data_IF_434161985678
#
_entry.id   IF_434161985678
#
_cell.length_a   1.000
_cell.length_b   1.000
_cell.length_c   1.000
_cell.angle_alpha   90.00
_cell.angle_beta   90.00
_cell.angle_gamma   90.00
#
_symmetry.space_group_name_H-M   'P 1'
#
loop_
_entity.id
_entity.type
_entity.pdbx_description
1 polymer ?
#
# COMPACT_ATOMS: atom_id res chain seq x y z
N UNK A 1 7.47 -15.10 -0.58
CA UNK A 1 8.11 -15.39 0.45
C UNK A 1 7.54 -16.38 1.12
N UNK A 2 6.83 -16.43 1.78
CA UNK A 2 5.94 -17.65 2.84
C UNK A 2 6.08 -18.81 2.01
N UNK A 3 5.63 -18.73 1.14
CA UNK A 3 5.83 -20.38 0.49
C UNK A 3 7.07 -20.43 0.50
N UNK A 4 8.02 -19.95 -0.46
CA UNK A 4 9.64 -20.65 -0.10
C UNK A 4 10.05 -20.83 1.08
N UNK A 5 9.32 -20.43 2.36
CA UNK A 5 9.97 -20.51 3.56
C UNK A 5 9.47 -22.26 4.15
N UNK A 6 7.93 -22.40 3.26
CA UNK A 6 7.86 -23.98 3.11
C UNK A 6 8.45 -24.76 2.28
N UNK A 7 9.34 -24.25 1.67
CA UNK A 7 10.11 -25.26 0.83
C UNK A 7 9.70 -24.96 -0.62
N UNK A 8 8.95 -24.38 -0.88
CA UNK A 8 8.22 -23.96 -2.21
C UNK A 8 9.15 -23.13 -3.27
N UNK A 9 9.66 -23.58 -4.65
CA UNK A 9 10.81 -22.84 -5.25
C UNK A 9 10.34 -21.82 -5.43
N UNK A 10 11.05 -20.77 -5.90
CA UNK A 10 10.59 -19.47 -5.98
C UNK A 10 9.76 -19.07 -7.77
N UNK A 11 10.57 -19.57 -8.18
CA UNK A 11 10.00 -19.56 -9.76
C UNK A 11 8.70 -19.95 -9.83
N UNK A 12 8.41 -21.48 -9.56
CA UNK A 12 7.24 -21.66 -9.47
C UNK A 12 5.88 -21.46 -8.29
N UNK A 13 6.56 -20.75 -7.60
CA UNK A 13 5.79 -19.99 -6.38
C UNK A 13 5.33 -18.39 -7.66
N UNK A 14 6.07 -17.79 -7.36
CA UNK A 14 5.87 -16.03 -8.10
C UNK A 14 5.05 -16.56 -9.35
N UNK A 15 5.53 -17.45 -10.73
CA UNK A 15 4.81 -18.05 -11.48
C UNK A 15 3.14 -18.25 -11.38
N UNK A 16 2.83 -18.71 -10.43
CA UNK A 16 1.77 -19.51 -10.00
C UNK A 16 0.68 -18.26 -9.16
N UNK A 17 1.08 -17.22 -8.68
CA UNK A 17 0.67 -16.05 -8.21
C UNK A 17 0.76 -14.69 -9.52
N UNK A 18 1.37 -14.96 -10.35
CA UNK A 18 1.09 -14.45 -11.51
C UNK A 18 0.01 -14.56 -12.46
N UNK A 19 -0.33 -16.21 -12.47
CA UNK A 19 -1.16 -16.57 -13.23
C UNK A 19 -2.49 -16.27 -12.65
N UNK A 20 -2.67 -16.08 -11.68
CA UNK A 20 -3.92 -15.98 -10.42
C UNK A 20 -4.32 -14.71 -10.66
N UNK A 21 -3.25 -13.92 -10.94
CA UNK A 21 -3.70 -12.24 -10.64
C UNK A 21 -4.00 -11.98 -12.06
N UNK A 22 -3.40 -12.55 -13.47
CA UNK A 22 -3.86 -12.18 -14.24
C UNK A 22 -5.29 -12.40 -14.96
N UNK A 23 -5.58 -13.81 -14.12
CA UNK A 23 -6.93 -14.35 -14.15
C UNK A 23 -7.86 -13.34 -13.30
N UNK A 24 -7.53 -13.16 -11.85
CA UNK A 24 -8.71 -12.04 -11.51
C UNK A 24 -8.38 -10.74 -12.43
N UNK A 25 -7.85 -10.25 -12.50
CA UNK A 25 -7.82 -9.03 -13.89
C UNK A 25 -8.81 -8.94 -15.24
N UNK A 26 -8.60 -10.40 -15.65
CA UNK A 26 -9.64 -10.47 -17.10
C UNK A 26 -10.64 -10.46 -16.50
N UNK A 27 -11.18 -11.03 -15.56
CA UNK A 27 -12.35 -11.82 -14.84
C UNK A 27 -12.92 -10.22 -14.41
N UNK A 28 -12.21 -9.49 -13.75
CA UNK A 28 -12.75 -8.13 -13.30
C UNK A 28 -12.99 -7.20 -14.57
N UNK A 29 -12.06 -7.17 -15.80
CA UNK A 29 -12.51 -6.21 -17.04
C UNK A 29 -13.66 -6.97 -17.46
N UNK A 30 -14.22 -8.13 -17.51
CA UNK A 30 -15.40 -8.73 -18.00
C UNK A 30 -16.69 -8.92 -17.28
N UNK A 31 -16.46 -8.87 -15.88
CA UNK A 31 -17.67 -8.79 -14.89
C UNK A 31 -18.15 -7.44 -14.46
N UNK A 32 -17.04 -6.65 -14.84
CA UNK A 32 -17.22 -4.96 -13.46
C UNK A 32 -16.66 -5.51 -11.85
N UNK A 33 -16.60 -6.34 -11.46
CA UNK A 33 -16.92 -6.96 -10.24
C UNK A 33 -15.44 -6.92 -9.79
N UNK A 34 -14.61 -7.17 -8.71
CA UNK A 34 -13.30 -6.64 -7.89
C UNK A 34 -13.13 -8.60 -7.74
N UNK A 35 -12.41 -8.86 -8.30
CA UNK A 35 -11.98 -10.54 -7.70
C UNK A 35 -10.94 -10.24 -6.80
N UNK A 36 -10.97 -10.82 -5.59
CA UNK A 36 -10.00 -11.23 -4.78
C UNK A 36 -9.75 -12.27 -4.72
N UNK A 37 -8.00 -12.09 -4.72
CA UNK A 37 -7.05 -12.40 -5.00
C UNK A 37 -6.80 -13.40 -4.14
N UNK A 38 -7.22 -13.30 -2.78
CA UNK A 38 -6.83 -13.94 -1.71
C UNK A 38 -7.85 -15.08 -1.15
N UNK A 39 -9.30 -15.03 -2.05
CA UNK A 39 -9.98 -16.10 -2.42
C UNK A 39 -9.46 -17.29 -3.17
N UNK A 40 -8.68 -16.74 -4.57
CA UNK A 40 -8.37 -17.39 -5.67
C UNK A 40 -7.55 -18.35 -5.05
N UNK A 41 -6.17 -17.52 -3.68
CA UNK A 41 -5.31 -18.63 -3.00
C UNK A 41 -6.13 -19.69 -1.81
N UNK A 42 -7.02 -19.45 -1.69
CA UNK A 42 -7.70 -19.96 -0.52
C UNK A 42 -8.27 -21.64 -1.42
N UNK A 43 -9.11 -21.58 -2.42
CA UNK A 43 -9.22 -22.51 -3.18
C UNK A 43 -8.34 -23.02 -4.16
N UNK A 44 -7.15 -22.68 -4.14
CA UNK A 44 -6.10 -23.70 -4.28
C UNK A 44 -5.46 -24.41 -3.41
N UNK A 45 -5.15 -25.86 -3.32
CA UNK A 45 -4.47 -26.32 -2.33
C UNK A 45 -2.90 -25.80 -2.57
N UNK A 46 -2.52 -25.69 -3.64
CA UNK A 46 -0.70 -25.39 -3.99
C UNK A 46 -0.71 -24.12 -2.45
N UNK A 47 -1.33 -23.42 -1.76
CA UNK A 47 -1.39 -22.78 -0.93
C UNK A 47 -1.74 -23.12 0.38
N UNK A 48 -2.11 -24.60 0.73
CA UNK A 48 -2.80 -25.18 1.38
C UNK A 48 -1.56 -24.49 2.90
N UNK A 49 0.01 -24.79 2.81
CA UNK A 49 0.78 -24.33 3.88
C UNK A 49 0.53 -22.89 4.36
N UNK A 50 0.44 -22.14 3.36
CA UNK A 50 0.07 -20.48 3.77
C UNK A 50 -1.23 -20.17 4.38
N UNK A 51 -2.36 -20.74 4.26
CA UNK A 51 -3.54 -20.84 3.88
C UNK A 51 -3.72 -19.74 5.45
N UNK A 52 -3.18 -20.34 6.70
CA UNK A 52 -3.64 -19.97 8.02
C UNK A 52 -2.56 -18.43 8.16
N UNK A 53 -1.66 -18.08 7.37
CA UNK A 53 -1.05 -16.32 7.57
C UNK A 53 -1.58 -15.74 6.32
N UNK A 54 -2.74 -16.01 5.34
CA UNK A 54 -3.28 -15.37 4.57
C UNK A 54 -3.71 -14.06 5.05
N UNK A 55 -4.43 -13.75 5.79
CA UNK A 55 -5.41 -12.79 6.63
C UNK A 55 -4.29 -11.94 7.24
N UNK A 56 -3.04 -12.55 8.11
CA UNK A 56 -2.29 -11.45 8.61
C UNK A 56 -0.94 -10.84 7.80
N UNK A 57 -0.84 -11.55 6.01
CA UNK A 57 -0.21 -11.46 4.91
C UNK A 57 -0.80 -10.20 4.39
N UNK A 58 -2.26 -9.63 4.53
CA UNK A 58 -2.91 -8.88 4.16
C UNK A 58 -3.30 -7.68 4.72
N UNK A 59 -3.53 -7.70 6.20
CA UNK A 59 -3.34 -6.42 7.06
C UNK A 59 -2.66 -5.25 6.37
N UNK A 60 -3.51 -3.94 6.62
CA UNK A 60 -2.72 -2.97 5.80
C UNK A 60 -2.17 -2.73 6.82
N UNK A 61 -1.60 -2.67 8.31
CA UNK A 61 -1.07 -2.28 9.15
C UNK A 61 0.84 -2.51 8.76
N UNK A 62 0.25 -3.76 8.30
CA UNK A 62 1.78 -4.48 8.06
C UNK A 62 2.47 -3.78 6.76
N UNK A 63 1.71 -3.18 5.89
CA UNK A 63 2.09 -2.80 4.64
C UNK A 63 2.27 -1.30 4.42
N UNK A 64 2.25 -0.35 5.00
CA UNK A 64 2.52 0.86 5.10
C UNK A 64 3.75 1.47 6.09
N UNK A 65 4.42 0.02 6.49
CA UNK A 65 6.01 0.36 6.71
C UNK A 65 6.11 1.78 7.35
N UNK A 66 7.34 2.66 7.52
CA UNK A 66 7.12 4.07 8.35
C UNK A 66 6.29 4.90 7.88
N UNK A 67 5.57 5.04 7.48
CA UNK A 67 4.79 6.05 6.97
C UNK A 67 4.16 6.95 7.90
N UNK A 68 3.97 6.53 9.27
CA UNK A 68 3.68 7.16 10.10
C UNK A 68 4.44 8.32 10.53
N UNK A 69 5.47 7.58 11.21
CA UNK A 69 6.86 8.18 11.67
C UNK A 69 7.39 9.43 10.60
N UNK A 70 7.48 8.71 9.42
CA UNK A 70 8.04 10.03 8.49
C UNK A 70 7.36 11.48 8.16
N UNK A 71 5.76 10.72 8.32
CA UNK A 71 4.72 11.74 8.39
C UNK A 71 4.55 12.95 9.89
N UNK A 72 5.21 12.26 10.56
CA UNK A 72 5.33 12.91 11.93
C UNK A 72 6.57 13.73 12.16
N UNK A 73 8.18 13.21 11.29
CA UNK A 73 9.15 13.82 11.05
C UNK A 73 9.01 14.94 10.37
N UNK A 74 8.32 14.90 9.30
CA UNK A 74 7.94 16.31 8.34
C UNK A 74 7.43 17.33 9.13
N UNK A 75 6.28 17.41 9.70
CA UNK A 75 5.05 17.75 10.36
C UNK A 75 6.31 18.87 11.33
N UNK A 76 6.90 17.81 12.39
CA UNK A 76 7.63 18.30 13.26
C UNK A 76 8.99 19.57 12.87
N UNK A 77 9.64 18.62 12.10
CA UNK A 77 10.77 19.40 11.06
C UNK A 77 11.16 20.45 10.28
N UNK A 78 9.89 20.32 9.06
CA UNK A 78 9.57 20.93 7.98
C UNK A 78 8.40 21.90 8.08
N UNK A 79 6.92 21.38 8.59
CA UNK A 79 6.36 21.93 8.82
C UNK A 79 6.59 23.30 9.76
N UNK A 80 6.40 22.43 10.96
CA UNK A 80 6.22 23.42 12.46
C UNK A 80 7.19 24.57 12.78
N UNK A 81 8.35 24.79 12.30
CA UNK A 81 9.24 25.62 12.08
C UNK A 81 8.92 27.23 11.31
N UNK A 82 8.07 26.46 10.04
CA UNK A 82 7.31 27.56 9.25
C UNK A 82 6.23 28.72 10.02
N UNK A 83 5.39 27.37 10.58
CA UNK A 83 4.24 28.23 11.54
C UNK A 83 4.91 28.94 12.99
N UNK A 84 5.95 28.20 13.79
CA UNK A 84 6.51 29.26 14.73
C UNK A 84 7.10 30.26 14.61
N UNK A 85 7.78 30.97 13.58
CA UNK A 85 8.01 31.28 13.23
C UNK A 85 7.15 32.29 11.60
N UNK A 86 6.54 33.05 11.94
CA UNK A 86 5.92 33.38 10.54
C UNK A 86 6.40 34.70 10.22
N UNK A 87 6.97 34.74 9.62
CA UNK A 87 7.77 35.69 8.51
C UNK A 87 6.87 36.19 8.02
N UNK A 88 5.94 37.45 8.51
CA UNK A 88 4.85 37.85 8.01
C UNK A 88 4.92 37.89 6.41
N UNK A 89 3.88 36.70 6.04
CA UNK A 89 3.39 36.34 4.65
C UNK A 89 1.84 35.68 5.32
N UNK A 90 1.06 36.73 5.18
CA UNK A 90 -0.29 35.84 5.08
C UNK A 90 -0.90 35.10 4.32
N UNK A 91 -0.65 33.84 5.02
CA UNK A 91 -1.31 32.72 4.09
C UNK A 91 -2.83 32.89 4.41
N UNK A 92 -3.55 32.99 3.08
CA UNK A 92 -4.75 32.97 3.33
C UNK A 92 -5.52 31.73 4.21
N UNK A 93 -6.36 32.11 5.38
CA UNK A 93 -6.68 30.88 6.20
C UNK A 93 -6.90 29.41 5.49
N UNK A 94 -5.81 28.43 5.24
CA UNK A 94 -6.34 27.23 4.88
C UNK A 94 -7.95 26.71 5.26
N UNK A 95 -8.99 26.98 4.72
CA UNK A 95 -10.17 26.04 5.06
C UNK A 95 -9.72 24.66 5.59
N UNK A 96 -10.43 24.38 6.60
CA UNK A 96 -10.62 23.32 7.19
C UNK A 96 -10.87 21.55 6.64
N UNK A 97 -10.47 22.32 5.37
CA UNK A 97 -11.25 20.38 4.44
C UNK A 97 -10.07 20.08 3.87
N UNK A 98 -8.54 20.94 4.39
CA UNK A 98 -7.25 20.38 3.21
C UNK A 98 -6.49 19.02 4.54
N UNK A 99 -7.42 17.97 3.29
CA UNK A 99 -7.62 16.79 3.64
C UNK A 99 -5.77 16.45 3.67
N UNK A 100 -5.12 16.16 4.49
CA UNK A 100 -3.87 16.08 4.65
C UNK A 100 -3.37 14.65 3.49
N UNK A 101 -4.58 14.04 3.12
CA UNK A 101 -4.24 12.94 1.99
C UNK A 101 -3.78 13.66 0.65
N UNK A 102 -4.27 14.95 0.44
CA UNK A 102 -4.17 15.23 -0.82
C UNK A 102 -2.52 16.38 -0.60
N UNK A 103 -2.04 16.62 0.32
CA UNK A 103 -0.26 16.81 0.38
C UNK A 103 0.49 15.69 0.21
N UNK A 104 -0.17 14.23 0.80
CA UNK A 104 0.62 13.29 1.03
C UNK A 104 1.01 12.63 -0.36
N UNK A 105 -0.78 12.55 -1.48
CA UNK A 105 -0.40 12.39 -2.70
C UNK A 105 0.64 13.06 -3.56
N UNK A 106 0.24 14.48 -3.76
CA UNK A 106 1.38 15.34 -4.22
C UNK A 106 2.72 15.27 -3.81
N UNK A 107 2.97 14.99 -2.55
CA UNK A 107 4.78 15.02 -2.16
C UNK A 107 5.25 13.79 -2.66
N UNK A 108 4.13 12.57 -2.74
CA UNK A 108 4.49 11.39 -3.41
C UNK A 108 4.68 10.80 -4.92
N UNK A 109 4.08 12.27 -5.73
CA UNK A 109 4.13 12.34 -7.06
C UNK A 109 5.20 12.94 -7.30
N UNK A 110 5.94 13.88 -6.39
CA UNK A 110 7.34 14.59 -6.90
C UNK A 110 8.37 14.08 -6.33
N UNK A 111 8.55 13.12 -5.90
CA UNK A 111 9.74 12.03 -5.74
C UNK A 111 10.15 10.77 -6.13
N UNK A 112 8.89 10.56 -6.91
CA UNK A 112 9.22 9.51 -8.16
C UNK A 112 9.74 9.91 -9.68
N UNK A 113 10.36 11.11 -9.52
CA UNK A 113 10.89 11.39 -11.07
C UNK A 113 12.42 11.46 -11.00
N UNK A 114 13.28 11.06 -10.30
CA UNK A 114 14.10 10.46 -10.53
C UNK A 114 15.00 9.68 -10.76
#
# INVERSE_FOLDING_TARGET
>A
MRLTLHGVDRQVAHEKIRCLALAAYKEREQTGKSVDLSRLMIEDVFFESIWPQLDELLKMDHQVGLCGRQVDEFVRTKLDPIFEHPTTVSLPKLNSTFNVLYFIVEFCRADWTH
#
